data_IF_075883977191
#
_entry.id   IF_075883977191
#
_cell.length_a   1.000
_cell.length_b   1.000
_cell.length_c   1.000
_cell.angle_alpha   90.00
_cell.angle_beta   90.00
_cell.angle_gamma   90.00
#
_symmetry.space_group_name_H-M   'P 1'
#
loop_
_entity.id
_entity.type
_entity.pdbx_description
1 polymer ?
#
# COMPACT_ATOMS: atom_id res chain seq x y z
N UNK A 1 -0.71 15.97 -22.98
CA UNK A 1 0.32 16.42 -22.70
C UNK A 1 0.32 16.60 -21.32
N UNK A 2 -0.02 17.57 -20.65
CA UNK A 2 -0.42 18.80 -19.53
C UNK A 2 -0.97 17.05 -18.38
N UNK A 3 -1.89 16.99 -18.76
CA UNK A 3 -2.32 15.86 -17.94
C UNK A 3 -1.48 14.86 -17.58
N UNK A 4 -0.54 14.02 -18.35
CA UNK A 4 1.01 13.65 -18.61
C UNK A 4 2.00 13.98 -17.65
N UNK A 5 1.82 14.88 -17.52
CA UNK A 5 3.36 15.95 -17.04
C UNK A 5 2.44 16.17 -15.40
N UNK A 6 1.17 16.40 -15.00
CA UNK A 6 0.53 16.08 -13.69
C UNK A 6 0.65 15.10 -13.36
N UNK A 7 0.23 14.07 -13.71
CA UNK A 7 0.67 12.76 -13.38
C UNK A 7 2.02 11.85 -12.89
N UNK A 8 2.55 12.62 -13.77
CA UNK A 8 4.16 12.16 -13.36
C UNK A 8 4.70 12.88 -12.55
N UNK A 9 4.48 14.37 -11.88
CA UNK A 9 4.48 15.06 -11.03
C UNK A 9 4.10 15.19 -10.06
N UNK A 10 2.34 13.84 -9.67
CA UNK A 10 2.23 13.15 -8.34
C UNK A 10 2.91 12.06 -7.99
N UNK A 11 3.18 11.57 -8.85
CA UNK A 11 4.44 9.87 -8.78
C UNK A 11 5.46 10.38 -8.39
N UNK A 12 5.98 11.15 -8.66
CA UNK A 12 7.37 11.30 -9.08
C UNK A 12 8.14 12.18 -7.06
N UNK A 13 6.97 12.61 -6.71
CA UNK A 13 7.24 13.12 -5.19
C UNK A 13 7.95 12.22 -4.11
N UNK A 14 7.81 10.85 -4.28
CA UNK A 14 8.30 10.01 -2.95
C UNK A 14 9.78 9.24 -3.83
N UNK A 15 10.26 9.72 -3.99
CA UNK A 15 11.91 9.00 -4.36
C UNK A 15 12.81 9.70 -3.08
N UNK A 16 12.28 10.00 -2.30
CA UNK A 16 13.46 10.41 -1.00
C UNK A 16 14.17 9.19 -0.42
N UNK A 17 15.62 9.23 -0.22
CA UNK A 17 16.24 8.33 0.79
C UNK A 17 16.50 9.00 2.15
N UNK A 18 16.72 8.21 2.95
CA UNK A 18 17.31 8.49 4.17
C UNK A 18 18.35 9.29 4.35
N UNK A 19 19.13 9.90 4.83
CA UNK A 19 20.06 10.59 4.98
C UNK A 19 20.65 9.22 6.05
N UNK A 20 22.34 9.12 6.04
CA UNK A 20 23.16 8.22 6.25
C UNK A 20 22.80 7.92 8.24
N UNK A 21 22.70 8.96 9.04
CA UNK A 21 22.29 9.38 10.05
C UNK A 21 21.39 9.19 10.29
N UNK A 22 20.15 9.12 9.50
CA UNK A 22 18.63 8.58 9.96
C UNK A 22 18.63 7.29 9.21
N UNK A 23 19.29 6.82 8.55
CA UNK A 23 19.32 5.60 8.44
C UNK A 23 19.79 4.77 9.45
N UNK A 24 21.03 4.97 10.37
CA UNK A 24 21.21 4.23 11.34
C UNK A 24 20.53 4.10 12.33
N UNK A 25 19.44 5.46 12.50
CA UNK A 25 18.52 5.46 13.54
C UNK A 25 17.38 4.53 13.64
N UNK A 26 17.25 3.85 12.01
CA UNK A 26 16.31 2.82 11.68
C UNK A 26 16.12 2.07 12.37
N UNK A 27 15.37 1.17 12.51
CA UNK A 27 15.35 -0.30 13.56
C UNK A 27 15.93 -0.82 12.57
N UNK A 28 16.74 -2.46 12.81
CA UNK A 28 17.59 -3.05 11.64
C UNK A 28 16.42 -3.87 10.82
N UNK A 29 15.26 -4.24 10.64
CA UNK A 29 14.39 -4.76 9.53
C UNK A 29 14.18 -3.65 8.79
N UNK A 30 13.55 -2.38 9.09
CA UNK A 30 13.23 -1.53 8.31
C UNK A 30 14.11 -0.60 7.63
N UNK A 31 15.62 -0.84 7.85
CA UNK A 31 16.76 -0.09 7.63
C UNK A 31 16.58 -0.20 5.93
N UNK A 32 17.66 1.01 5.30
CA UNK A 32 16.92 1.41 3.86
C UNK A 32 15.84 1.58 3.29
N UNK A 33 14.31 0.78 3.48
CA UNK A 33 13.35 0.82 3.04
C UNK A 33 12.52 1.71 3.41
N UNK A 34 12.52 2.32 4.75
CA UNK A 34 11.54 3.35 5.43
C UNK A 34 12.22 5.07 5.15
N UNK A 35 11.52 5.83 5.02
CA UNK A 35 11.87 7.17 5.39
C UNK A 35 11.08 7.76 6.63
N UNK A 36 11.86 8.85 7.53
CA UNK A 36 11.51 8.85 9.39
C UNK A 36 11.98 7.71 10.30
N UNK A 37 11.36 7.56 11.00
CA UNK A 37 11.74 6.87 12.33
C UNK A 37 10.88 5.74 12.07
N UNK A 38 10.99 4.50 12.60
CA UNK A 38 10.72 3.43 12.68
C UNK A 38 10.23 3.04 14.23
N UNK A 39 9.06 2.20 14.24
CA UNK A 39 8.54 1.73 16.00
C UNK A 39 9.93 2.00 16.49
N UNK A 40 9.60 3.07 17.74
CA UNK A 40 10.26 3.46 18.88
C UNK A 40 10.79 1.96 19.98
N UNK A 41 9.32 1.23 20.21
CA UNK A 41 9.39 -0.01 21.28
C UNK A 41 8.64 -1.28 20.48
N UNK A 42 8.72 -1.97 21.57
CA UNK A 42 7.74 -3.63 21.44
C UNK A 42 6.72 -3.56 20.95
N UNK A 43 5.91 -3.10 21.44
CA UNK A 43 4.20 -2.43 21.69
C UNK A 43 3.92 -1.69 20.01
N UNK A 44 4.81 -0.96 19.56
CA UNK A 44 4.06 -0.45 18.26
C UNK A 44 4.86 -1.67 16.96
N UNK A 45 5.75 -2.33 17.04
CA UNK A 45 6.04 -3.63 16.41
C UNK A 45 4.76 -4.47 16.59
N UNK A 46 4.47 -4.59 17.61
CA UNK A 46 3.00 -5.46 17.81
C UNK A 46 1.96 -4.83 16.72
N UNK A 47 1.68 -3.88 16.87
CA UNK A 47 0.75 -2.64 16.70
C UNK A 47 1.22 -2.50 14.95
N UNK A 48 2.36 -2.48 14.14
CA UNK A 48 2.61 -2.77 12.95
C UNK A 48 2.20 -4.03 12.40
N UNK A 49 2.98 -5.08 13.22
CA UNK A 49 2.20 -6.76 12.62
C UNK A 49 0.63 -6.85 12.54
N UNK A 50 0.32 -6.01 13.62
CA UNK A 50 -1.27 -6.33 13.37
C UNK A 50 -2.20 -5.57 12.10
N UNK A 51 -1.79 -4.41 12.03
CA UNK A 51 -2.46 -3.40 10.45
C UNK A 51 -1.99 -4.59 9.49
N UNK A 52 -0.09 -5.13 9.65
CA UNK A 52 -0.51 -5.56 8.08
C UNK A 52 -1.36 -7.29 8.04
N UNK A 53 -1.76 -7.50 8.82
CA UNK A 53 -2.06 -8.57 9.26
C UNK A 53 -3.70 -8.07 8.71
N UNK A 54 -3.95 -7.41 9.17
CA UNK A 54 -5.56 -6.91 8.61
C UNK A 54 -5.51 -6.14 7.17
N UNK A 55 -4.63 -5.34 6.61
CA UNK A 55 -4.23 -5.01 5.39
C UNK A 55 -4.23 -6.60 4.19
N UNK A 56 -3.78 -7.04 5.03
CA UNK A 56 -3.37 -8.08 3.75
C UNK A 56 -4.74 -8.92 3.86
N UNK A 57 -5.82 -8.96 5.25
CA UNK A 57 -6.96 -9.82 5.08
C UNK A 57 -8.03 -9.11 4.52
N UNK A 58 -7.91 -7.49 4.53
CA UNK A 58 -8.79 -6.62 3.18
C UNK A 58 -8.35 -6.89 1.79
N UNK A 59 -6.75 -7.09 1.34
CA UNK A 59 -5.97 -7.06 -0.03
C UNK A 59 -6.87 -8.39 -0.32
N UNK A 60 -6.95 -9.35 0.27
CA UNK A 60 -7.22 -10.63 -0.40
C UNK A 60 -9.09 -10.73 -1.03
N UNK A 61 -9.77 -10.20 0.19
CA UNK A 61 -10.87 -10.21 -0.05
C UNK A 61 -11.81 -9.17 -0.98
N UNK A 62 -10.47 -7.62 -0.89
CA UNK A 62 -11.09 -6.72 -2.51
C UNK A 62 -10.44 -7.92 -3.79
N UNK A 63 -9.43 -8.08 -3.69
CA UNK A 63 -9.16 -9.29 -5.04
C UNK A 63 -9.96 -10.31 -4.96
N UNK A 64 -10.62 -10.78 -4.13
CA UNK A 64 -11.76 -12.09 -4.08
C UNK A 64 -13.04 -11.33 -4.76
N UNK A 65 -13.05 -10.15 -4.30
CA UNK A 65 -14.54 -9.50 -5.07
C UNK A 65 -14.27 -8.86 -5.75
N UNK A 66 -13.48 -8.46 -6.61
CA UNK A 66 -13.34 -7.82 -7.68
C UNK A 66 -12.68 -8.83 -8.52
N UNK A 67 -11.98 -10.41 -8.46
CA UNK A 67 -12.09 -11.38 -9.33
C UNK A 67 -13.48 -12.20 -9.66
N UNK A 68 -13.73 -12.35 -8.30
CA UNK A 68 -15.38 -13.67 -8.67
C UNK A 68 -15.84 -13.24 -7.16
N UNK A 69 -16.41 -11.78 -7.46
CA UNK A 69 -17.75 -11.44 -6.54
C UNK A 69 -18.81 -12.32 -6.45
N UNK A 70 -19.34 -13.68 -6.94
CA UNK A 70 -20.37 -14.78 -6.40
C UNK A 70 -21.58 -13.85 -7.47
N UNK A 71 -21.42 -12.81 -7.85
CA UNK A 71 -22.47 -12.64 -7.92
C UNK A 71 -23.39 -12.55 -9.36
N UNK A 72 -24.89 -13.47 -9.15
CA UNK A 72 -25.32 -13.98 -10.19
C UNK A 72 -26.63 -13.15 -10.81
N UNK A 73 -26.42 -11.89 -10.79
CA UNK A 73 -27.31 -11.17 -11.16
C UNK A 73 -26.67 -10.90 -13.12
N UNK A 74 -27.30 -11.03 -14.06
CA UNK A 74 -26.48 -10.76 -15.21
C UNK A 74 -26.79 -9.28 -15.69
N UNK A 75 -27.54 -8.90 -14.81
CA UNK A 75 -28.06 -6.82 -14.94
C UNK A 75 -26.83 -6.49 -14.58
N UNK A 76 -26.14 -6.80 -13.68
CA UNK A 76 -25.14 -6.42 -12.60
C UNK A 76 -23.71 -5.32 -13.31
N UNK A 77 -23.15 -4.17 -12.92
CA UNK A 77 -22.64 -3.16 -13.76
C UNK A 77 -21.32 -4.06 -13.78
N UNK A 78 -21.09 -4.78 -13.67
CA UNK A 78 -20.00 -5.96 -14.00
C UNK A 78 -19.99 -6.23 -15.14
N UNK A 79 -21.23 -6.72 -15.93
CA UNK A 79 -21.45 -7.50 -16.64
C UNK A 79 -21.69 -6.39 -17.95
N UNK A 80 -22.09 -5.29 -17.56
CA UNK A 80 -22.12 -4.09 -18.51
C UNK A 80 -21.41 -3.65 -19.53
N UNK A 81 -20.33 -3.98 -19.23
CA UNK A 81 -18.91 -3.44 -20.05
C UNK A 81 -18.34 -4.81 -21.07
N UNK A 82 -18.92 -5.93 -21.39
CA UNK A 82 -18.28 -6.88 -21.49
C UNK A 82 -19.61 -6.81 -23.09
N UNK A 83 -19.77 -5.98 -23.42
CA UNK A 83 -20.65 -6.67 -25.04
C UNK A 83 -20.09 -5.54 -25.83
#
# INVERSE_FOLDING_TARGET
>A
MKKLITFLLLMGFSISKACEACNLQQPKITRNLTHGTGPDNNWDWFIVGFIVLITIYTLVYSLKYLLKPGEKDKSHIKYRFIE
#
